data_IF_365470881901
#
_entry.id   IF_365470881901
#
_cell.length_a   1.000
_cell.length_b   1.000
_cell.length_c   1.000
_cell.angle_alpha   90.00
_cell.angle_beta   90.00
_cell.angle_gamma   90.00
#
_symmetry.space_group_name_H-M   'P 1'
#
loop_
_entity.id
_entity.type
_entity.pdbx_description
1 polymer ?
#
# COMPACT_ATOMS: atom_id res chain seq x y z
N UNK A 1 -13.84 6.96 -15.62
CA UNK A 1 -13.86 6.27 -14.34
C UNK A 1 -12.71 5.42 -13.96
N UNK A 2 -11.44 6.09 -13.40
CA UNK A 2 -10.48 5.29 -12.83
C UNK A 2 -10.30 3.71 -12.12
N UNK A 3 -9.61 3.08 -12.82
CA UNK A 3 -10.18 1.79 -13.08
C UNK A 3 -8.90 0.51 -11.97
N UNK A 4 -8.38 0.79 -11.01
CA UNK A 4 -7.61 0.18 -10.67
C UNK A 4 -7.70 -0.71 -9.51
N UNK A 5 -6.92 -1.15 -7.76
CA UNK A 5 -7.53 -1.46 -7.29
C UNK A 5 -7.13 -0.43 -5.98
N UNK A 6 -8.53 -1.15 -4.74
CA UNK A 6 -7.91 -0.80 -3.01
C UNK A 6 -8.40 -1.72 -2.92
N UNK A 7 -7.88 -1.77 -1.23
CA UNK A 7 -7.91 -1.85 0.33
C UNK A 7 -10.01 -1.86 0.07
N UNK A 8 -10.43 -3.17 0.41
CA UNK A 8 -11.77 -2.79 0.86
C UNK A 8 -12.22 -3.28 1.81
N UNK A 9 -10.87 -4.37 2.19
CA UNK A 9 -11.49 -4.78 3.94
C UNK A 9 -10.14 -4.98 4.62
N UNK A 10 -9.77 -4.78 5.89
CA UNK A 10 -10.93 -3.83 6.30
C UNK A 10 -10.53 -2.32 5.70
N UNK A 11 -11.47 -1.54 5.78
CA UNK A 11 -11.74 0.00 4.88
C UNK A 11 -10.16 0.61 5.21
N UNK A 12 -9.49 0.87 4.19
CA UNK A 12 -8.70 1.93 3.69
C UNK A 12 -8.97 3.13 4.41
N UNK A 13 -8.06 4.08 4.81
CA UNK A 13 -8.12 5.62 4.55
C UNK A 13 -8.67 6.56 3.79
N UNK A 14 -8.04 5.88 2.41
CA UNK A 14 -8.58 6.54 1.40
C UNK A 14 -10.72 5.84 0.68
N UNK A 15 -10.67 4.88 1.30
CA UNK A 15 -11.79 4.15 1.76
C UNK A 15 -12.68 4.96 2.73
N UNK A 16 -12.33 5.57 3.51
CA UNK A 16 -12.74 6.30 4.49
C UNK A 16 -13.14 7.46 4.12
N UNK A 17 -12.62 8.04 3.62
CA UNK A 17 -12.39 9.41 2.74
C UNK A 17 -13.27 9.31 1.60
N UNK A 18 -13.34 8.69 0.65
CA UNK A 18 -14.43 8.38 -0.07
C UNK A 18 -16.00 8.56 0.72
N UNK A 19 -15.79 7.36 1.61
CA UNK A 19 -17.40 7.49 2.22
C UNK A 19 -17.59 8.74 2.90
N UNK A 20 -17.06 9.80 3.24
CA UNK A 20 -16.83 10.94 3.83
C UNK A 20 -17.51 12.04 2.76
N UNK A 21 -17.09 11.30 1.17
CA UNK A 21 -17.32 11.88 -0.34
C UNK A 21 -16.39 13.38 -0.67
N UNK A 22 -15.41 13.04 0.35
CA UNK A 22 -14.34 14.00 0.29
C UNK A 22 -13.07 13.38 -1.16
N UNK A 23 -12.94 11.96 -1.53
CA UNK A 23 -12.68 11.31 -2.48
C UNK A 23 -13.63 10.99 -3.42
N UNK A 24 -13.35 11.04 -4.63
CA UNK A 24 -13.83 10.24 -5.70
C UNK A 24 -13.45 8.64 -5.58
N UNK A 25 -14.76 7.99 -6.20
CA UNK A 25 -14.13 6.60 -6.24
C UNK A 25 -12.77 6.05 -7.53
N UNK A 26 -12.75 6.68 -8.29
CA UNK A 26 -11.50 6.77 -9.06
C UNK A 26 -9.82 7.13 -7.83
N UNK A 27 -9.93 8.18 -7.18
CA UNK A 27 -8.67 8.64 -6.45
C UNK A 27 -8.76 7.76 -5.35
N UNK A 28 -9.43 7.06 -4.57
CA UNK A 28 -9.28 5.84 -3.76
C UNK A 28 -8.65 4.82 -4.48
N UNK A 29 -8.62 4.01 -5.52
CA UNK A 29 -8.36 3.11 -6.47
C UNK A 29 -6.82 3.56 -6.88
N UNK A 30 -6.51 5.18 -7.08
CA UNK A 30 -5.31 5.23 -7.85
C UNK A 30 -4.52 6.41 -6.66
N UNK A 31 -3.96 5.91 -5.93
CA UNK A 31 -2.84 5.68 -4.89
C UNK A 31 -1.75 5.96 -5.96
N UNK A 32 -1.49 5.77 -7.22
CA UNK A 32 -0.28 5.26 -7.79
C UNK A 32 0.95 6.29 -7.36
N UNK A 33 2.40 5.54 -7.20
CA UNK A 33 3.74 6.25 -6.66
C UNK A 33 4.32 5.06 -7.72
N UNK A 34 5.83 5.78 -7.41
CA UNK A 34 7.19 4.82 -8.01
C UNK A 34 6.71 3.48 -6.98
N UNK A 35 7.36 2.47 -7.68
CA UNK A 35 7.34 1.04 -6.76
C UNK A 35 8.87 0.75 -6.23
N UNK A 36 8.81 0.07 -4.86
CA UNK A 36 10.25 -0.31 -4.53
C UNK A 36 10.42 0.50 -3.13
N UNK A 37 9.44 1.08 -2.68
CA UNK A 37 9.44 1.45 -1.08
C UNK A 37 9.85 0.45 -0.51
N UNK A 38 11.09 0.43 0.62
CA UNK A 38 11.15 1.52 0.97
C UNK A 38 12.45 3.01 0.31
N UNK A 39 12.82 2.34 -0.71
CA UNK A 39 13.93 3.03 -1.35
C UNK A 39 13.76 4.20 -2.08
N UNK A 40 14.80 5.11 -2.40
CA UNK A 40 14.45 6.33 -2.40
C UNK A 40 14.57 6.84 -4.00
N UNK A 41 15.61 6.11 -5.01
CA UNK A 41 15.69 6.23 -6.19
C UNK A 41 14.97 5.29 -6.95
N UNK A 42 14.70 6.49 -8.39
CA UNK A 42 14.35 5.69 -9.29
C UNK A 42 15.30 4.82 -10.30
N UNK A 43 15.30 4.43 -11.30
CA UNK A 43 16.18 3.47 -12.33
C UNK A 43 16.74 2.26 -11.72
N UNK A 44 15.75 1.66 -10.64
CA UNK A 44 16.54 0.64 -10.23
C UNK A 44 15.65 -0.95 -10.24
N UNK A 45 16.08 -1.67 -11.16
CA UNK A 45 15.89 -2.79 -11.28
C UNK A 45 15.41 -3.53 -10.20
N UNK A 46 13.65 -4.54 -10.35
CA UNK A 46 13.45 -5.65 -9.10
C UNK A 46 14.19 -6.61 -8.33
N UNK A 47 14.77 -6.50 -7.29
CA UNK A 47 15.76 -7.64 -6.71
C UNK A 47 15.10 -9.11 -7.30
N UNK A 48 14.00 -9.59 -7.31
CA UNK A 48 13.58 -11.12 -7.11
C UNK A 48 13.13 -11.25 -8.74
N UNK A 49 13.30 -9.86 -10.07
CA UNK A 49 12.59 -10.37 -11.42
C UNK A 49 13.79 -8.93 -11.90
N UNK A 50 14.82 -9.14 -12.01
CA UNK A 50 15.43 -7.99 -12.90
C UNK A 50 14.80 -7.52 -14.39
N UNK A 51 14.14 -8.64 -14.44
CA UNK A 51 13.42 -8.23 -16.27
C UNK A 51 11.79 -7.29 -16.06
N UNK A 52 11.33 -7.11 -14.53
CA UNK A 52 10.37 -6.24 -14.57
C UNK A 52 10.91 -4.94 -14.70
N UNK A 53 9.75 -4.07 -15.17
CA UNK A 53 10.17 -2.63 -15.51
C UNK A 53 10.71 -1.81 -14.56
N UNK A 54 11.83 -1.24 -14.70
CA UNK A 54 12.67 -0.55 -13.89
C UNK A 54 11.42 0.58 -12.83
N UNK A 55 11.72 0.98 -11.75
CA UNK A 55 11.38 1.90 -10.95
C UNK A 55 10.82 2.98 -10.99
N UNK A 56 10.42 3.99 -10.88
CA UNK A 56 10.12 5.21 -10.61
C UNK A 56 10.63 5.66 -9.50
N UNK A 57 11.01 6.97 -8.64
CA UNK A 57 11.23 7.40 -7.54
C UNK A 57 9.56 7.02 -6.60
N UNK A 58 9.55 6.04 -6.17
CA UNK A 58 8.99 5.84 -4.88
C UNK A 58 8.20 7.19 -4.35
N UNK A 59 7.09 7.73 -3.43
CA UNK A 59 6.57 8.81 -2.80
C UNK A 59 7.42 9.46 -1.72
N UNK A 60 8.23 10.37 -1.50
CA UNK A 60 8.49 11.09 -1.04
C UNK A 60 8.05 10.92 0.52
N UNK A 61 8.55 10.88 1.82
CA UNK A 61 8.43 11.42 3.08
C UNK A 61 7.28 12.25 3.13
N UNK A 62 6.19 12.31 3.89
CA UNK A 62 5.22 12.97 4.15
C UNK A 62 3.96 12.56 3.06
N UNK A 63 4.29 12.08 1.96
CA UNK A 63 3.36 11.65 0.17
C UNK A 63 3.20 10.39 0.45
N UNK A 64 3.10 9.47 0.97
CA UNK A 64 3.45 8.04 1.16
C UNK A 64 1.93 7.15 1.27
N UNK A 65 1.42 8.13 2.09
CA UNK A 65 -0.16 8.06 2.05
C UNK A 65 -1.47 8.11 0.43
N UNK A 66 -1.00 9.17 0.07
CA UNK A 66 -1.38 9.58 -1.30
C UNK A 66 -0.71 8.92 -2.61
N UNK A 67 0.19 7.94 -2.36
CA UNK A 67 1.07 7.73 -3.46
C UNK A 67 2.16 8.51 -4.02
N UNK A 68 2.24 9.82 -3.60
CA UNK A 68 3.17 11.16 -4.03
C UNK A 68 1.98 11.91 -4.88
N UNK A 69 0.65 11.84 -4.53
CA UNK A 69 -0.35 12.99 -5.00
C UNK A 69 -0.58 14.02 -4.30
N UNK A 70 -0.04 15.15 -4.76
CA UNK A 70 -0.01 16.21 -4.33
C UNK A 70 -1.04 17.74 -5.09
N UNK A 71 -1.77 17.39 -5.72
CA UNK A 71 -2.35 18.09 -6.88
C UNK A 71 -4.11 18.11 -6.62
N UNK A 72 -4.50 17.03 -6.41
CA UNK A 72 -5.75 16.93 -5.97
C UNK A 72 -6.22 16.62 -4.78
N UNK A 73 -7.64 16.18 -4.26
CA UNK A 73 -8.26 15.67 -3.05
C UNK A 73 -7.34 14.15 -2.34
N UNK A 74 -6.31 13.32 -3.09
CA UNK A 74 -6.17 12.80 -2.40
C UNK A 74 -4.95 13.05 -1.65
N UNK A 75 -4.64 14.08 -1.59
CA UNK A 75 -3.22 15.16 -0.87
C UNK A 75 -3.72 15.25 0.35
N UNK A 76 -5.52 15.19 0.79
CA UNK A 76 -6.07 14.88 2.11
C UNK A 76 -5.64 14.18 2.68
N UNK A 77 -5.45 12.69 1.72
CA UNK A 77 -4.49 11.53 3.10
C UNK A 77 -2.95 11.88 3.69
N UNK A 78 -2.66 13.04 3.11
CA UNK A 78 -0.91 13.21 3.59
C UNK A 78 -1.06 13.81 5.31
N UNK A 79 -2.71 14.06 5.71
CA UNK A 79 -2.63 14.89 6.87
C UNK A 79 -2.46 13.88 7.78
N UNK A 80 -1.79 15.22 8.96
CA UNK A 80 -0.84 14.22 10.26
C UNK A 80 -2.01 14.07 11.58
N UNK A 81 -1.74 13.63 12.04
CA UNK A 81 -2.44 13.43 13.68
C UNK A 81 -3.33 12.12 13.71
N UNK A 82 -4.02 11.90 15.09
CA UNK A 82 -4.44 10.64 15.07
C UNK A 82 -5.89 10.94 15.19
N UNK A 83 -6.28 12.03 14.32
CA UNK A 83 -7.95 12.13 14.21
C UNK A 83 -8.78 10.86 13.28
N UNK A 84 -7.64 10.18 12.47
CA UNK A 84 -8.20 9.23 11.42
C UNK A 84 -9.13 7.78 11.86
N UNK A 85 -10.22 7.42 11.32
CA UNK A 85 -10.74 6.26 12.06
C UNK A 85 -9.97 5.38 12.09
N UNK A 86 -9.86 4.38 13.01
CA UNK A 86 -8.95 3.17 13.31
C UNK A 86 -9.80 1.92 13.42
N UNK A 87 -9.70 0.95 13.04
CA UNK A 87 -9.97 -0.81 13.07
C UNK A 87 -9.19 -0.88 14.51
N UNK A 88 -10.26 -1.17 15.53
CA UNK A 88 -9.83 -2.13 16.82
C UNK A 88 -9.09 -3.24 16.73
N UNK A 89 -8.37 -3.54 16.78
CA UNK A 89 -7.43 -4.85 16.72
C UNK A 89 -6.55 -5.25 17.59
N UNK A 90 -6.13 -6.83 17.47
CA UNK A 90 -5.49 -7.06 18.73
C UNK A 90 -4.10 -7.79 17.77
N UNK A 91 -2.91 -8.12 18.80
CA UNK A 91 -1.76 -9.05 17.95
C UNK A 91 -2.41 -9.98 17.12
N UNK A 92 -1.99 -10.44 15.81
CA UNK A 92 -2.34 -11.61 15.85
C UNK A 92 -2.99 -11.83 13.98
N UNK A 93 -3.65 -13.01 13.83
CA UNK A 93 -4.06 -13.49 12.20
C UNK A 93 -4.72 -12.25 12.06
N UNK A 94 -4.74 -11.52 10.71
CA UNK A 94 -5.41 -10.48 10.30
C UNK A 94 -5.41 -10.91 8.72
N UNK A 95 -6.74 -10.09 8.59
CA UNK A 95 -6.84 -10.21 6.86
C UNK A 95 -6.93 -9.09 6.10
N UNK A 96 -6.47 -8.67 4.95
CA UNK A 96 -6.44 -7.41 4.03
C UNK A 96 -7.28 -8.41 3.04
N UNK A 97 -7.82 -7.87 2.40
CA UNK A 97 -9.28 -7.76 1.11
C UNK A 97 -8.77 -6.62 0.00
N UNK A 98 -7.73 -6.71 -1.16
CA UNK A 98 -7.82 -6.15 -2.15
C UNK A 98 -8.79 -6.97 -2.98
N UNK A 99 -9.76 -5.44 -3.56
CA UNK A 99 -10.44 -5.26 -4.37
C UNK A 99 -9.90 -4.55 -6.33
N UNK A 100 -9.97 -5.49 -7.31
CA UNK A 100 -9.58 -5.00 -8.56
C UNK A 100 -10.77 -4.29 -9.33
N UNK A 101 -10.85 -3.41 -9.65
CA UNK A 101 -11.78 -3.13 -11.22
C UNK A 101 -10.69 -3.33 -12.41
N UNK A 102 -9.70 -3.45 -12.04
CA UNK A 102 -8.06 -3.66 -13.59
C UNK A 102 -7.15 -4.19 -12.80
N UNK A 103 -7.12 -5.44 -13.10
CA UNK A 103 -5.91 -5.92 -12.81
C UNK A 103 -4.51 -5.87 -13.55
N UNK A 104 -3.45 -6.28 -13.02
CA UNK A 104 -1.89 -5.84 -13.72
C UNK A 104 -1.31 -7.09 -12.91
N UNK A 105 -0.19 -6.95 -14.05
CA UNK A 105 0.79 -7.95 -13.75
C UNK A 105 1.20 -7.53 -12.32
N UNK A 106 1.28 -8.68 -11.81
CA UNK A 106 1.93 -8.06 -9.93
C UNK A 106 2.79 -8.67 -9.69
N UNK A 107 4.01 -8.18 -8.95
CA UNK A 107 5.08 -8.64 -8.88
C UNK A 107 5.02 -9.49 -7.40
N UNK A 108 4.61 -7.93 -6.23
CA UNK A 108 4.26 -8.65 -4.66
C UNK A 108 3.28 -7.31 -4.20
N UNK A 109 3.12 -8.05 -3.22
CA UNK A 109 2.22 -6.94 -1.92
C UNK A 109 3.13 -6.57 -0.62
N UNK A 110 3.41 -5.96 -0.13
CA UNK A 110 4.23 -5.74 0.62
C UNK A 110 3.33 -4.96 1.88
N UNK A 111 3.81 -5.43 3.18
CA UNK A 111 2.93 -4.78 4.36
C UNK A 111 4.15 -4.37 5.03
N UNK A 112 3.84 -3.07 5.39
CA UNK A 112 4.99 -2.22 6.60
C UNK A 112 3.78 -1.82 8.05
N UNK A 113 4.33 -1.65 8.94
CA UNK A 113 3.55 -1.05 10.02
C UNK A 113 4.69 -0.19 10.72
N UNK A 114 3.88 0.58 11.36
CA UNK A 114 5.02 1.75 12.08
C UNK A 114 5.57 0.86 13.21
N UNK A 115 6.61 1.45 13.57
CA UNK A 115 7.06 1.51 14.45
C UNK A 115 6.74 1.89 16.49
N UNK A 116 7.19 1.17 17.28
CA UNK A 116 6.59 1.19 18.33
C UNK A 116 7.31 2.81 18.87
N UNK A 117 6.40 3.79 19.46
CA UNK A 117 6.77 5.06 19.63
C UNK A 117 6.55 6.13 18.29
N UNK A 118 5.82 5.45 17.30
CA UNK A 118 5.52 6.52 16.04
C UNK A 118 5.45 7.52 16.42
N UNK A 119 6.03 8.58 15.71
CA UNK A 119 5.08 10.12 15.77
C UNK A 119 3.75 10.63 15.23
N UNK A 120 2.12 9.89 15.43
CA UNK A 120 1.55 10.59 14.74
C UNK A 120 0.95 11.72 14.06
N UNK A 121 1.83 13.04 15.09
CA UNK A 121 1.66 14.07 14.43
C UNK A 121 2.54 14.98 13.44
N UNK A 122 3.26 13.43 13.10
CA UNK A 122 4.55 13.72 12.06
C UNK A 122 3.61 13.39 10.87
N UNK A 123 3.91 14.04 9.61
CA UNK A 123 3.41 13.19 8.17
C UNK A 123 4.43 11.57 8.37
N UNK A 124 3.46 10.75 7.64
CA UNK A 124 4.20 9.42 7.23
C UNK A 124 5.49 9.58 6.64
N UNK A 125 6.71 9.18 7.13
CA UNK A 125 7.64 9.08 6.80
C UNK A 125 8.59 7.48 6.99
N UNK A 126 9.50 7.44 6.03
CA UNK A 126 10.49 5.99 6.25
C UNK A 126 10.67 5.84 7.54
N UNK A 127 11.07 6.84 8.42
CA UNK A 127 11.82 6.48 9.84
C UNK A 127 10.47 5.50 10.95
N UNK A 128 8.98 6.13 10.41
CA UNK A 128 8.33 5.65 11.09
C UNK A 128 7.54 3.87 11.22
N UNK A 129 7.91 3.47 9.81
CA UNK A 129 8.30 2.52 9.36
C UNK A 129 9.29 1.35 9.49
N UNK A 130 8.70 0.49 10.30
CA UNK A 130 9.51 -1.12 10.59
C UNK A 130 10.57 -1.20 9.49
N UNK A 131 11.76 -1.22 9.62
CA UNK A 131 13.27 -1.18 8.36
C UNK A 131 12.64 -2.45 7.65
N UNK A 132 11.95 -3.97 7.99
CA UNK A 132 11.20 -4.98 6.75
C UNK A 132 9.96 -4.73 7.19
N UNK A 133 9.42 -5.44 5.85
CA UNK A 133 7.80 -5.59 5.97
C UNK A 133 7.40 -6.56 7.07
N UNK A 134 6.22 -6.61 7.58
CA UNK A 134 5.85 -7.56 8.58
C UNK A 134 5.31 -8.68 7.68
N UNK A 135 5.02 -8.53 5.92
CA UNK A 135 4.99 -9.93 5.41
C UNK A 135 4.85 -9.30 4.13
N UNK A 136 5.12 -10.35 3.18
CA UNK A 136 5.77 -10.50 1.43
C UNK A 136 5.04 -11.21 1.21
N UNK A 137 3.65 -11.09 -0.13
CA UNK A 137 3.26 -12.15 -1.08
C UNK A 137 4.15 -11.97 -2.50
N UNK A 138 5.19 -12.81 -2.55
CA UNK A 138 5.80 -12.36 -4.55
C UNK A 138 5.19 -13.27 -5.11
N UNK A 139 5.15 -12.75 -6.03
CA UNK A 139 4.49 -13.72 -7.54
C UNK A 139 6.36 -13.99 -8.13
N UNK A 140 6.44 -15.63 -8.35
CA UNK A 140 7.64 -15.59 -8.75
C UNK A 140 7.88 -16.11 -9.57
N UNK A 141 6.60 -15.68 -11.05
CA UNK A 141 6.82 -15.98 -12.46
C UNK A 141 7.39 -14.93 -13.19
N UNK A 142 8.76 -15.04 -13.94
CA UNK A 142 9.76 -14.50 -15.07
C UNK A 142 10.11 -15.14 -16.00
N UNK A 143 10.55 -14.27 -17.07
CA UNK A 143 9.93 -12.61 -17.22
C UNK A 143 8.60 -12.17 -17.37
N UNK A 144 8.07 -11.25 -16.75
CA UNK A 144 6.83 -10.49 -17.27
C UNK A 144 6.00 -10.45 -18.30
N UNK A 145 6.80 -10.94 -19.28
CA UNK A 145 6.11 -10.82 -21.19
C UNK A 145 6.20 -12.21 -21.54
N UNK A 146 6.36 -13.63 -20.56
CA UNK A 146 6.73 -14.64 -21.34
C UNK A 146 5.72 -15.52 -21.46
N UNK A 147 5.16 -16.10 -22.18
CA UNK A 147 4.04 -17.21 -22.25
C UNK A 147 3.73 -17.75 -21.27
N UNK A 148 2.69 -17.66 -20.74
CA UNK A 148 2.31 -18.22 -19.03
C UNK A 148 2.42 -17.20 -18.17
N UNK A 149 2.77 -15.86 -18.52
CA UNK A 149 2.88 -14.87 -17.59
C UNK A 149 1.45 -14.42 -17.30
N UNK A 150 0.29 -14.98 -17.39
CA UNK A 150 -0.91 -14.38 -16.67
C UNK A 150 -1.42 -14.62 -15.58
N UNK A 151 -0.01 -15.95 -15.03
CA UNK A 151 -0.89 -16.02 -13.85
C UNK A 151 0.14 -15.06 -13.01
N UNK A 152 0.48 -14.06 -13.37
CA UNK A 152 1.39 -12.49 -12.45
C UNK A 152 -0.37 -11.89 -12.11
N UNK A 153 -1.40 -11.96 -13.12
CA UNK A 153 -2.62 -10.92 -12.82
C UNK A 153 -3.11 -11.79 -11.39
N UNK A 154 -3.80 -11.30 -10.22
CA UNK A 154 -4.55 -11.28 -9.53
C UNK A 154 -5.62 -11.64 -9.88
N UNK A 155 -6.32 -12.27 -8.90
CA UNK A 155 -7.66 -12.58 -9.08
C UNK A 155 -8.94 -11.09 -8.94
N UNK A 156 -9.87 -11.07 -9.06
CA UNK A 156 -10.45 -9.43 -8.74
C UNK A 156 -10.48 -9.22 -7.34
N UNK A 157 -11.00 -10.53 -6.21
CA UNK A 157 -11.06 -10.20 -5.46
C UNK A 157 -9.84 -11.08 -4.72
N UNK A 158 -8.80 -10.35 -3.85
CA UNK A 158 -7.76 -11.36 -3.64
C UNK A 158 -7.22 -11.27 -1.86
N UNK A 159 -7.71 -12.15 -1.16
CA UNK A 159 -7.43 -12.14 0.19
C UNK A 159 -6.00 -12.09 0.46
N UNK A 160 -5.09 -11.57 1.06
CA UNK A 160 -3.88 -11.84 2.30
C UNK A 160 -4.29 -12.18 3.68
N UNK A 161 -3.51 -13.01 4.23
CA UNK A 161 -3.30 -13.23 5.98
C UNK A 161 -2.11 -12.94 6.00
N UNK A 162 -1.87 -12.40 7.16
CA UNK A 162 -0.72 -11.73 7.65
C UNK A 162 -0.68 -12.36 9.29
N UNK A 163 0.51 -12.06 10.39
CA UNK A 163 0.42 -12.05 11.27
C UNK A 163 0.71 -10.87 11.94
N UNK A 164 -0.07 -9.83 12.52
CA UNK A 164 0.01 -8.34 13.34
C UNK A 164 1.27 -8.41 14.21
N UNK A 165 2.10 -7.89 14.61
CA UNK A 165 3.14 -7.87 15.44
C UNK A 165 2.23 -7.52 16.75
N UNK A 166 2.89 -7.86 17.92
CA UNK A 166 2.78 -6.28 19.38
C UNK A 166 2.83 -5.41 18.89
N UNK A 167 1.75 -4.62 19.59
CA UNK A 167 1.69 -2.94 19.29
C UNK A 167 0.51 -2.59 20.25
N UNK A 168 0.62 -1.80 20.49
CA UNK A 168 -0.34 -0.65 21.57
C UNK A 168 -0.68 0.65 21.12
N UNK A 169 -2.44 0.65 20.71
CA UNK A 169 -2.55 2.24 20.68
C UNK A 169 -2.64 2.66 18.75
N UNK A 170 -2.84 3.49 18.68
CA UNK A 170 -2.77 3.76 17.28
C UNK A 170 -1.34 3.54 16.95
N UNK A 171 -1.43 2.69 15.34
CA UNK A 171 -0.46 2.50 14.19
C UNK A 171 -1.33 2.55 13.39
N UNK A 172 0.13 2.50 11.97
CA UNK A 172 -0.01 2.66 10.68
C UNK A 172 0.02 1.31 9.82
N UNK A 173 -0.93 0.53 9.50
CA UNK A 173 -0.56 -0.55 8.28
C UNK A 173 -0.18 0.20 7.09
N UNK A 174 0.72 -0.18 6.05
CA UNK A 174 0.90 0.55 4.88
C UNK A 174 1.32 -0.59 3.77
N UNK A 175 0.15 -1.00 3.03
CA UNK A 175 0.39 -1.97 2.30
C UNK A 175 0.78 -1.31 0.25
N UNK A 176 1.66 -1.99 -0.21
CA UNK A 176 1.99 -1.80 -1.34
C UNK A 176 1.83 -2.35 -2.52
N UNK A 177 1.13 -2.45 -3.28
CA UNK A 177 0.98 -3.21 -4.49
C UNK A 177 1.93 -2.74 -5.51
N UNK A 178 2.97 -3.52 -5.92
CA UNK A 178 4.15 -3.43 -7.12
C UNK A 178 3.85 -4.18 -8.52
N UNK A 179 3.57 -3.45 -9.69
CA UNK A 179 3.49 -4.03 -11.10
C UNK A 179 4.58 -4.42 -11.46
N UNK A 180 4.47 -5.41 -11.85
CA UNK A 180 5.62 -6.23 -12.60
C UNK A 180 6.21 -5.39 -14.03
N UNK A 181 5.04 -5.37 -14.95
CA UNK A 181 4.84 -4.37 -16.24
C UNK A 181 5.08 -2.86 -16.29
N UNK A 182 5.18 -2.29 -15.14
CA UNK A 182 5.57 -0.30 -15.43
C UNK A 182 5.95 -0.30 -13.89
N UNK A 183 6.66 0.89 -14.21
CA UNK A 183 7.73 1.50 -12.94
C UNK A 183 6.90 1.80 -11.73
N UNK A 184 4.97 1.38 -11.43
CA UNK A 184 4.64 1.70 -10.62
C UNK A 184 3.55 0.96 -9.32
N UNK A 185 3.46 1.50 -8.18
CA UNK A 185 3.29 0.60 -7.17
C UNK A 185 1.59 1.48 -6.76
N UNK A 186 0.58 1.04 -5.88
CA UNK A 186 -0.32 1.25 -5.62
C UNK A 186 -0.52 0.96 -3.75
N UNK A 187 -0.64 2.09 -3.49
CA UNK A 187 -0.66 2.57 -1.82
C UNK A 187 -1.09 2.84 -1.60
N UNK A 188 -2.00 1.98 0.19
CA UNK A 188 -2.81 2.11 0.48
C UNK A 188 -2.70 2.52 2.19
N UNK A 189 -3.32 2.50 2.78
CA UNK A 189 -2.66 2.95 4.32
C UNK A 189 -4.13 2.11 5.40
N UNK A 190 -4.08 1.39 6.15
CA UNK A 190 -4.93 1.27 7.29
C UNK A 190 -4.30 2.06 8.26
N UNK A 191 -5.60 2.63 9.24
CA UNK A 191 -5.19 3.13 10.27
C UNK A 191 -6.10 1.74 11.66
N UNK A 192 -4.79 1.69 12.43
CA UNK A 192 -5.11 0.61 13.48
C UNK A 192 -5.57 1.12 14.67
N UNK A 193 -6.05 0.82 15.45
CA UNK A 193 -6.25 1.09 17.18
C UNK A 193 -5.62 -0.46 17.76
N UNK A 194 -4.92 -0.66 18.49
CA UNK A 194 -3.93 -2.15 19.38
C UNK A 194 -4.83 -1.99 20.61
N UNK A 195 -6.16 -2.86 20.46
CA UNK A 195 -6.52 -2.79 22.02
C UNK A 195 -6.38 -4.28 22.41
N UNK A 196 -6.23 -3.61 23.90
CA UNK A 196 -5.76 -4.90 24.95
C UNK A 196 -6.72 -5.85 25.03
#
# INVERSE_FOLDING_TARGET
MPRHGRISNPQSRAQFLYEEGKLDFGQVNECEGGKGFPGLLGNLPDPDAPDDVYNRPPPADGLIASGGHTADARALLNATGSHWKKHNVRPGPFNVIWEYRQVHKTRRWSYWITKVGWNPDEPLARKHFEDEPVEVFLNTFRPYYAPGSDVLYPRPIHQHTMTLPDRKGYHVLLAVWDVANTAAAFYQVIDLDFIS
#
